data_IF_023568425943
#
_entry.id   IF_023568425943
#
_cell.length_a   1.000
_cell.length_b   1.000
_cell.length_c   1.000
_cell.angle_alpha   90.00
_cell.angle_beta   90.00
_cell.angle_gamma   90.00
#
_symmetry.space_group_name_H-M   'P 1'
#
loop_
_entity.id
_entity.type
_entity.pdbx_description
1 polymer ?
#
# COMPACT_ATOMS: atom_id res chain seq x y z
N UNK A 1 34.55 -60.36 14.11
CA UNK A 1 34.80 -58.45 14.96
C UNK A 1 35.08 -57.70 13.55
N UNK A 2 34.11 -57.03 13.02
CA UNK A 2 34.57 -56.02 12.42
C UNK A 2 33.03 -54.86 12.38
N UNK A 3 33.12 -53.83 12.84
CA UNK A 3 32.25 -53.10 13.48
C UNK A 3 31.52 -52.22 11.69
N UNK A 4 29.99 -52.26 12.01
CA UNK A 4 29.21 -50.92 11.24
C UNK A 4 29.70 -49.63 11.03
N UNK A 5 29.22 -49.06 10.02
CA UNK A 5 28.96 -47.69 10.01
C UNK A 5 27.67 -47.21 9.03
N UNK A 6 26.33 -47.45 9.36
CA UNK A 6 25.44 -46.96 8.65
C UNK A 6 24.94 -45.69 8.57
N UNK A 7 25.44 -44.53 7.87
CA UNK A 7 24.98 -42.73 8.43
C UNK A 7 23.49 -42.80 7.56
N UNK A 8 22.70 -42.25 8.78
CA UNK A 8 21.71 -42.22 8.87
C UNK A 8 21.89 -39.98 8.22
N UNK A 9 21.09 -39.45 7.25
CA UNK A 9 21.16 -38.38 7.28
C UNK A 9 20.00 -37.94 7.83
N UNK A 10 19.85 -37.34 8.69
CA UNK A 10 18.54 -36.49 9.44
C UNK A 10 18.38 -34.96 8.69
N UNK A 11 17.55 -35.43 7.81
CA UNK A 11 16.78 -33.83 7.31
C UNK A 11 16.07 -33.26 8.26
N UNK A 12 16.72 -31.96 8.50
CA UNK A 12 15.82 -30.94 9.51
C UNK A 12 14.84 -30.18 8.78
N UNK A 13 13.61 -30.88 9.58
CA UNK A 13 12.44 -30.13 9.06
C UNK A 13 12.37 -28.40 9.76
N UNK A 14 12.77 -27.91 7.97
CA UNK A 14 12.45 -26.30 8.90
C UNK A 14 11.35 -25.82 8.95
N UNK A 15 10.93 -25.49 9.67
CA UNK A 15 10.19 -24.32 10.03
C UNK A 15 9.95 -23.53 9.09
N UNK A 16 8.78 -23.57 7.84
CA UNK A 16 8.83 -22.18 7.54
C UNK A 16 7.86 -21.58 8.42
N UNK A 17 8.22 -20.45 8.76
CA UNK A 17 8.11 -19.24 9.62
C UNK A 17 6.99 -18.72 8.57
N UNK A 18 5.53 -18.76 8.41
CA UNK A 18 4.79 -17.78 7.51
C UNK A 18 5.29 -16.26 8.09
N UNK A 19 6.05 -15.69 6.84
CA UNK A 19 5.72 -14.19 6.89
C UNK A 19 4.91 -13.75 7.36
N UNK A 20 3.78 -13.21 8.23
CA UNK A 20 3.06 -12.33 8.08
C UNK A 20 3.68 -10.74 7.47
N UNK A 21 3.35 -10.23 6.45
CA UNK A 21 3.42 -8.99 6.24
C UNK A 21 3.76 -8.29 7.36
N UNK A 22 5.14 -7.66 8.04
CA UNK A 22 4.81 -7.19 8.35
C UNK A 22 4.20 -5.25 8.09
N UNK A 23 3.14 -5.06 8.38
CA UNK A 23 2.65 -3.63 8.53
C UNK A 23 3.49 -2.96 8.70
N UNK A 24 3.88 -1.79 7.56
CA UNK A 24 5.08 -1.01 7.82
C UNK A 24 4.55 -0.13 9.20
N UNK A 25 5.47 0.23 10.03
CA UNK A 25 5.13 0.46 11.47
C UNK A 25 4.57 2.24 11.30
N UNK A 26 3.49 2.97 11.69
CA UNK A 26 3.46 4.21 11.53
C UNK A 26 4.74 5.39 11.57
N UNK A 27 5.74 4.44 12.59
CA UNK A 27 6.60 5.64 13.49
C UNK A 27 7.74 5.97 11.91
N UNK A 28 7.33 5.73 10.84
CA UNK A 28 8.37 6.54 9.79
C UNK A 28 8.00 7.49 8.87
N UNK A 29 6.45 7.09 9.49
CA UNK A 29 5.78 9.05 8.79
C UNK A 29 6.40 10.16 9.70
N UNK A 30 7.73 10.77 9.62
CA UNK A 30 7.87 11.95 10.35
C UNK A 30 7.06 13.08 9.41
N UNK A 31 6.89 14.01 10.41
CA UNK A 31 5.94 15.33 9.12
C UNK A 31 6.80 15.58 7.95
N UNK A 32 6.60 16.01 6.87
CA UNK A 32 7.70 16.25 5.96
C UNK A 32 7.94 17.52 6.34
N UNK A 33 9.50 18.40 5.67
CA UNK A 33 10.14 19.59 6.14
C UNK A 33 9.21 20.48 6.04
N UNK A 34 8.57 21.60 6.73
CA UNK A 34 8.00 22.42 5.52
C UNK A 34 8.72 23.28 4.51
N UNK A 35 8.45 23.35 3.80
CA UNK A 35 9.03 24.45 3.54
C UNK A 35 8.70 25.55 2.53
N UNK A 36 8.97 26.67 1.92
CA UNK A 36 7.86 27.62 2.04
C UNK A 36 6.94 27.54 0.75
N UNK A 37 6.82 26.70 0.47
CA UNK A 37 5.92 26.17 -0.97
C UNK A 37 4.59 25.71 -0.45
N UNK A 38 3.38 25.65 -0.80
CA UNK A 38 2.31 24.89 -0.49
C UNK A 38 1.92 24.03 -2.01
N UNK A 39 1.92 23.15 -1.75
CA UNK A 39 1.90 21.71 -2.99
C UNK A 39 0.42 21.52 -3.30
N UNK A 40 -0.37 21.60 -4.10
CA UNK A 40 -1.98 21.12 -4.52
C UNK A 40 -1.32 19.96 -4.70
N UNK A 41 -1.94 18.45 -3.85
CA UNK A 41 -1.66 17.42 -4.36
C UNK A 41 -3.13 16.67 -5.37
N UNK A 42 -2.81 15.89 -6.34
CA UNK A 42 -3.76 15.46 -6.61
C UNK A 42 -4.13 14.05 -5.55
N UNK A 43 -5.74 13.69 -5.40
CA UNK A 43 -5.63 12.26 -4.59
C UNK A 43 -5.11 11.80 -4.97
N UNK A 44 -3.80 10.67 -4.34
CA UNK A 44 -3.30 10.13 -4.72
C UNK A 44 -2.80 8.57 -3.50
N UNK A 45 -2.78 7.67 -4.03
CA UNK A 45 -1.82 6.83 -3.33
C UNK A 45 -0.39 6.19 -4.17
N UNK A 46 0.71 5.77 -3.68
CA UNK A 46 1.84 4.93 -4.25
C UNK A 46 1.83 3.61 -3.48
N UNK A 47 1.35 2.45 -4.31
CA UNK A 47 1.57 0.97 -3.84
C UNK A 47 2.64 0.03 -4.95
N UNK A 48 3.42 -0.32 -4.44
CA UNK A 48 4.56 -1.32 -5.94
C UNK A 48 4.87 -0.40 -6.64
N UNK A 49 5.70 1.10 -6.27
CA UNK A 49 6.15 1.48 -7.25
C UNK A 49 5.03 2.16 -8.58
N UNK A 50 3.48 2.25 -8.75
CA UNK A 50 2.57 2.85 -9.11
C UNK A 50 1.76 3.59 -8.51
N UNK A 51 1.99 4.85 -8.98
CA UNK A 51 0.59 5.80 -8.65
C UNK A 51 -0.85 5.60 -8.94
N UNK A 52 -1.61 5.71 -8.09
CA UNK A 52 -2.81 5.49 -8.19
C UNK A 52 -3.84 6.99 -7.95
N UNK A 53 -4.58 7.42 -8.61
CA UNK A 53 -5.56 8.52 -8.28
C UNK A 53 -6.64 8.22 -7.82
N UNK A 54 -7.35 9.44 -7.11
CA UNK A 54 -9.10 9.40 -7.33
C UNK A 54 -9.83 10.92 -7.73
N UNK A 55 -10.61 10.86 -8.43
CA UNK A 55 -11.80 11.90 -8.77
C UNK A 55 -12.24 12.52 -7.66
N UNK A 56 -12.54 11.79 -6.92
CA UNK A 56 -13.56 12.02 -5.92
C UNK A 56 -15.32 11.85 -6.33
N UNK A 57 -15.40 11.20 -7.38
CA UNK A 57 -16.44 11.57 -8.56
C UNK A 57 -17.65 10.28 -7.53
N UNK A 58 -18.66 10.67 -7.18
CA UNK A 58 -19.86 9.89 -6.45
C UNK A 58 -20.10 8.66 -7.18
N UNK A 59 -20.57 8.75 -8.25
CA UNK A 59 -21.06 7.84 -9.36
C UNK A 59 -19.67 6.62 -9.55
N UNK A 60 -18.61 6.89 -9.03
CA UNK A 60 -17.67 6.22 -9.07
C UNK A 60 -17.22 5.26 -7.84
N UNK A 61 -18.39 5.78 -6.69
CA UNK A 61 -18.39 5.23 -4.94
C UNK A 61 -18.52 3.64 -5.44
N UNK A 62 -17.56 2.85 -4.27
CA UNK A 62 -17.74 1.32 -4.48
C UNK A 62 -19.06 0.94 -3.47
N UNK A 63 -19.61 -0.20 -3.68
CA UNK A 63 -19.87 -0.51 -2.47
C UNK A 63 -19.58 -1.11 -1.78
N UNK A 64 -19.57 -2.09 -0.29
CA UNK A 64 -18.69 -2.27 0.46
C UNK A 64 -18.26 -4.21 -0.38
N UNK A 65 -19.81 -4.49 -0.95
CA UNK A 65 -20.11 -5.63 -1.44
C UNK A 65 -19.22 -6.00 -2.88
N UNK A 66 -18.14 -4.69 -2.88
CA UNK A 66 -17.14 -4.77 -4.46
C UNK A 66 -15.61 -4.64 -3.68
N UNK A 67 -15.43 -4.53 -2.48
CA UNK A 67 -14.43 -4.61 -2.21
C UNK A 67 -13.65 -5.97 -1.63
N UNK A 68 -12.71 -5.73 -1.72
CA UNK A 68 -11.79 -7.46 -1.72
C UNK A 68 -11.05 -7.13 -0.52
N UNK A 69 -9.78 -7.99 -0.09
CA UNK A 69 -8.87 -8.12 0.56
C UNK A 69 -7.78 -6.75 0.53
N UNK A 70 -7.14 -6.50 2.28
CA UNK A 70 -6.17 -6.11 2.05
C UNK A 70 -4.89 -6.21 1.21
N UNK A 71 -4.18 -5.22 0.59
CA UNK A 71 -3.34 -5.72 -0.35
C UNK A 71 -2.14 -4.50 0.31
N UNK A 72 -2.40 -3.46 0.57
CA UNK A 72 -1.29 -2.49 1.51
C UNK A 72 -2.00 -1.34 2.41
N UNK A 73 -1.33 -0.57 3.17
CA UNK A 73 -1.45 -0.27 3.90
C UNK A 73 -0.35 1.24 3.94
N UNK A 74 -1.69 2.21 3.72
CA UNK A 74 -0.81 3.52 4.01
C UNK A 74 0.16 4.04 5.16
N UNK A 75 1.45 4.19 4.58
CA UNK A 75 2.49 3.99 5.94
C UNK A 75 2.83 6.15 6.10
N UNK A 76 2.46 6.85 5.05
CA UNK A 76 2.64 8.47 5.35
C UNK A 76 1.67 9.24 4.52
N UNK A 77 1.09 10.10 5.11
CA UNK A 77 0.34 11.27 4.50
C UNK A 77 1.22 12.58 4.09
N UNK A 78 1.25 13.02 3.16
CA UNK A 78 2.24 13.89 2.35
C UNK A 78 1.39 15.15 2.10
N UNK A 79 -0.22 15.52 2.69
CA UNK A 79 -0.48 16.52 2.62
C UNK A 79 0.50 18.03 2.10
N UNK A 80 1.05 17.81 3.73
CA UNK A 80 1.74 18.81 4.12
C UNK A 80 3.47 18.89 3.77
N UNK A 81 3.59 18.42 2.52
CA UNK A 81 5.12 18.38 2.27
C UNK A 81 5.29 19.88 1.40
N UNK A 82 6.17 20.35 1.92
CA UNK A 82 6.11 21.82 0.92
C UNK A 82 7.60 21.60 0.25
N UNK A 83 8.01 20.66 0.16
CA UNK A 83 9.61 20.28 -0.93
C UNK A 83 9.49 19.86 -1.89
N UNK A 84 9.35 20.92 -3.26
CA UNK A 84 8.76 20.87 -4.46
C UNK A 84 10.00 19.33 -5.03
N UNK A 85 10.94 19.05 -4.36
CA UNK A 85 11.61 18.14 -4.75
C UNK A 85 11.29 16.99 -4.18
N UNK A 86 10.30 16.65 -3.06
CA UNK A 86 9.71 15.71 -3.01
C UNK A 86 9.52 14.42 -3.49
N UNK A 87 9.37 13.28 -3.71
CA UNK A 87 9.23 11.90 -4.80
C UNK A 87 8.30 11.06 -4.58
N UNK A 88 6.84 11.06 -4.08
CA UNK A 88 6.46 10.01 -3.64
C UNK A 88 6.55 8.66 -3.77
N UNK A 89 6.79 7.79 -2.55
CA UNK A 89 6.93 6.48 -2.68
C UNK A 89 5.99 5.25 -1.98
N UNK A 90 6.34 4.27 -2.06
CA UNK A 90 5.11 2.99 -1.71
C UNK A 90 4.73 3.60 0.08
N UNK A 91 3.53 3.10 0.05
CA UNK A 91 2.98 3.74 0.92
C UNK A 91 2.93 5.02 1.31
N UNK A 92 3.09 5.79 0.53
CA UNK A 92 2.90 7.41 0.70
C UNK A 92 1.02 7.45 -0.07
N UNK A 93 0.22 8.81 0.69
CA UNK A 93 -0.49 8.95 -0.01
C UNK A 93 -0.66 10.71 0.66
N UNK A 94 -1.67 11.30 -0.77
CA UNK A 94 -1.60 12.68 -0.45
C UNK A 94 -2.30 12.98 0.70
N UNK A 95 -3.53 12.37 0.76
CA UNK A 95 -4.78 12.54 1.77
C UNK A 95 -4.98 11.69 2.70
N UNK A 96 -5.17 10.62 2.22
CA UNK A 96 -5.52 9.43 3.27
C UNK A 96 -4.76 9.10 4.43
N UNK A 97 -5.07 9.08 5.92
CA UNK A 97 -4.65 9.34 6.97
C UNK A 97 -3.54 7.76 6.95
N UNK A 98 -2.58 8.24 7.31
CA UNK A 98 -1.60 6.83 7.74
C UNK A 98 -2.42 5.64 8.54
N UNK A 99 -2.22 4.36 8.01
CA UNK A 99 -2.39 3.07 8.93
C UNK A 99 -4.05 2.92 7.74
N UNK A 100 -4.10 3.97 7.02
CA UNK A 100 -5.84 3.43 5.78
C UNK A 100 -5.29 2.34 5.57
N UNK A 101 -5.80 0.67 5.11
CA UNK A 101 -6.53 0.16 4.10
C UNK A 101 -6.92 0.16 3.44
N UNK A 102 -5.66 -0.31 2.40
CA UNK A 102 -5.87 -0.08 0.52
C UNK A 102 -6.31 -2.30 0.23
N UNK A 103 -7.16 -1.99 -0.26
CA UNK A 103 -8.05 -3.24 -0.72
C UNK A 103 -7.89 -3.57 -2.05
N UNK A 104 -7.80 -4.67 -2.74
CA UNK A 104 -8.20 -4.77 -3.93
C UNK A 104 -9.89 -4.60 -4.79
N UNK A 105 -10.32 -4.70 -5.86
CA UNK A 105 -11.54 -4.46 -6.24
C UNK A 105 -11.86 -5.37 -6.80
N UNK A 106 -13.37 -6.10 -6.07
CA UNK A 106 -13.46 -7.48 -6.60
C UNK A 106 -14.24 -7.48 -8.15
N UNK A 107 -13.86 -8.48 -8.83
CA UNK A 107 -14.17 -8.45 -10.25
C UNK A 107 -13.00 -7.98 -10.87
N UNK A 108 -12.50 -7.14 -10.77
CA UNK A 108 -10.73 -6.11 -11.53
C UNK A 108 -9.93 -7.42 -11.08
N UNK A 109 -8.99 -6.75 -12.39
CA UNK A 109 -7.39 -7.21 -12.13
C UNK A 109 -6.89 -7.06 -11.16
N UNK A 110 -5.79 -7.73 -10.32
CA UNK A 110 -4.78 -7.40 -9.44
C UNK A 110 -3.91 -5.88 -9.95
N UNK A 111 -3.81 -5.04 -9.00
CA UNK A 111 -3.17 -3.96 -9.83
C UNK A 111 -4.09 -2.87 -10.50
N UNK A 112 -5.21 -3.36 -10.81
CA UNK A 112 -5.67 -2.54 -11.93
C UNK A 112 -6.77 -1.28 -11.45
N UNK A 113 -6.55 -1.43 -10.27
CA UNK A 113 -7.75 -0.71 -8.98
C UNK A 113 -7.75 -1.32 -7.76
N UNK A 114 -7.48 0.03 -6.59
CA UNK A 114 -7.50 0.01 -5.34
C UNK A 114 -9.01 0.41 -4.66
N UNK A 115 -9.35 0.26 -3.95
CA UNK A 115 -10.48 0.58 -2.85
C UNK A 115 -10.08 1.13 -1.43
N UNK A 116 -10.09 2.24 -0.94
CA UNK A 116 -10.06 2.83 0.40
C UNK A 116 -10.92 3.40 0.82
N UNK A 117 -11.25 3.34 2.28
CA UNK A 117 -12.55 3.72 2.95
C UNK A 117 -12.28 4.99 3.98
N UNK A 118 -12.68 6.18 3.00
CA UNK A 118 -12.08 7.67 3.08
C UNK A 118 -14.06 8.26 4.03
N UNK A 119 -14.01 8.84 4.96
CA UNK A 119 -14.97 9.37 5.30
C UNK A 119 -16.44 8.49 5.09
N UNK A 120 -16.59 7.61 4.95
CA UNK A 120 -17.64 6.46 5.09
C UNK A 120 -17.97 6.23 3.54
N UNK A 121 -17.19 6.71 3.00
CA UNK A 121 -17.01 6.37 1.22
C UNK A 121 -16.25 5.37 0.81
N UNK A 122 -16.27 4.54 0.21
CA UNK A 122 -15.44 3.48 -0.44
C UNK A 122 -14.98 4.41 -1.97
N UNK A 123 -13.82 4.73 -2.07
CA UNK A 123 -13.20 5.41 -3.13
C UNK A 123 -12.45 4.51 -3.76
N UNK A 124 -13.00 4.34 -5.01
CA UNK A 124 -12.11 4.05 -6.26
C UNK A 124 -10.73 4.87 -6.65
N UNK A 125 -10.01 3.98 -6.46
CA UNK A 125 -8.33 4.89 -6.95
C UNK A 125 -8.31 3.61 -8.27
N UNK A 126 -7.37 4.31 -9.30
CA UNK A 126 -7.27 4.07 -10.61
C UNK A 126 -5.66 4.15 -10.96
N UNK A 127 -4.86 3.24 -11.30
CA UNK A 127 -3.21 3.16 -12.24
C UNK A 127 -3.55 4.79 -12.54
N UNK A 128 -2.53 5.81 -12.30
CA UNK A 128 -2.19 6.76 -13.24
C UNK A 128 -1.52 6.20 -14.58
N UNK A 129 -1.97 6.60 -15.49
CA UNK A 129 -0.90 6.25 -16.72
C UNK A 129 -0.25 7.09 -16.71
N UNK A 130 1.23 6.81 -17.47
CA UNK A 130 2.44 7.60 -17.49
C UNK A 130 2.31 8.62 -18.89
N UNK A 131 0.98 8.65 -19.56
CA UNK A 131 0.84 9.70 -20.61
C UNK A 131 0.65 10.55 -20.15
N UNK A 132 1.74 11.67 -20.41
CA UNK A 132 2.31 12.67 -21.27
C UNK A 132 1.26 14.37 -20.70
#
# INVERSE_FOLDING_TARGET
MAALLVSLLAVPTGCATVQTPTAPSASSCLPPARGDAQIDWVPFVVVDGQMYATSYDPEHALEESEVGDVVATVSCRIADVGDPDFRPRDGDSAYLPAGTSLHEVRGRAPGSALAALEDGTWRLFTPVDEQG
#
